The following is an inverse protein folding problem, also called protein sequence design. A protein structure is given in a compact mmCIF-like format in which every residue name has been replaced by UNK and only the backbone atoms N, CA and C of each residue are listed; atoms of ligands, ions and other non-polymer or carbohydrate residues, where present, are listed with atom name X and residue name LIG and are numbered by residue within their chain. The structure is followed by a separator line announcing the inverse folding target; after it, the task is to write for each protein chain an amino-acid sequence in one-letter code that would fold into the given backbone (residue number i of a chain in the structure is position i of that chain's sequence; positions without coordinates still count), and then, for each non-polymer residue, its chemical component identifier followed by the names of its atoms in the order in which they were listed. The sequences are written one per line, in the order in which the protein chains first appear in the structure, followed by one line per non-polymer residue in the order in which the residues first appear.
data_IF_897688818517
#
_entry.id   IF_897688818517
#
_cell.length_a   1.000
_cell.length_b   1.000
_cell.length_c   1.000
_cell.angle_alpha   90.00
_cell.angle_beta   90.00
_cell.angle_gamma   90.00
#
_symmetry.space_group_name_H-M   'P 1'
#
loop_
_entity.id
_entity.type
_entity.pdbx_description
1 polymer ?
#
# COMPACT_ATOMS: atom_id res chain seq x y z
N UNK A 1 5.30 -0.42 -7.43
CA UNK A 1 4.45 -1.72 -7.11
C UNK A 1 3.02 -1.65 -7.46
N UNK A 2 2.62 -0.18 -6.87
CA UNK A 2 1.47 0.13 -7.31
C UNK A 2 0.25 -0.21 -8.33
N UNK A 3 1.09 -0.01 -9.44
CA UNK A 3 0.17 -0.43 -11.03
C UNK A 3 0.15 -1.55 -11.31
N UNK A 4 0.80 -2.50 -10.81
CA UNK A 4 1.35 -3.93 -11.63
C UNK A 4 0.55 -4.76 -10.56
N UNK A 5 0.54 -4.38 -9.26
CA UNK A 5 -0.08 -5.46 -8.53
C UNK A 5 -1.69 -5.37 -8.05
N UNK A 6 -1.50 -4.01 -7.70
CA UNK A 6 -3.14 -3.56 -7.27
C UNK A 6 -3.72 -2.95 -8.54
N UNK A 7 -3.55 -2.29 -9.66
CA UNK A 7 -4.29 -2.21 -10.71
C UNK A 7 -4.39 -3.04 -12.03
N UNK A 8 -3.39 -3.97 -12.09
CA UNK A 8 -3.28 -5.09 -13.12
C UNK A 8 -3.72 -6.44 -12.86
N UNK A 9 -3.25 -6.63 -11.96
CA UNK A 9 -3.01 -8.13 -11.18
C UNK A 9 -4.28 -8.28 -10.66
N UNK A 10 -4.74 -7.22 -9.79
CA UNK A 10 -5.96 -7.97 -8.57
C UNK A 10 -7.01 -8.12 -9.76
N UNK A 11 -7.58 -6.91 -10.67
CA UNK A 11 -8.57 -7.47 -11.78
C UNK A 11 -8.73 -8.56 -12.67
N UNK A 12 -7.21 -8.41 -13.10
CA UNK A 12 -7.23 -9.43 -14.33
C UNK A 12 -7.20 -11.16 -13.74
N UNK A 13 -6.40 -11.71 -12.11
CA UNK A 13 -6.92 -12.77 -11.53
C UNK A 13 -8.44 -13.08 -11.43
N UNK A 14 -9.06 -12.59 -11.39
CA UNK A 14 -10.74 -12.60 -11.17
C UNK A 14 -11.36 -13.04 -12.48
N UNK A 15 -10.81 -12.83 -14.08
CA UNK A 15 -10.77 -13.08 -15.31
C UNK A 15 -10.31 -14.10 -15.83
N UNK A 16 -9.47 -15.05 -14.96
CA UNK A 16 -8.95 -16.07 -15.02
C UNK A 16 -10.40 -17.16 -15.24
N UNK A 17 -10.22 -17.93 -15.73
CA UNK A 17 -11.04 -19.26 -16.24
C UNK A 17 -10.84 -19.88 -14.86
N UNK A 18 -12.05 -20.45 -14.05
CA UNK A 18 -12.13 -21.16 -12.88
C UNK A 18 -11.72 -20.43 -11.79
N UNK A 19 -11.68 -19.60 -11.63
CA UNK A 19 -11.03 -18.86 -10.57
C UNK A 19 -11.86 -18.31 -9.89
N UNK A 20 -12.20 -19.09 -8.50
CA UNK A 20 -13.57 -17.85 -7.69
C UNK A 20 -13.49 -17.42 -6.73
N UNK A 21 -14.12 -16.64 -6.70
CA UNK A 21 -14.18 -15.41 -5.62
C UNK A 21 -13.47 -15.47 -3.95
N UNK A 22 -13.32 -16.67 -3.41
CA UNK A 22 -12.70 -17.00 -2.60
C UNK A 22 -11.01 -17.53 -2.88
N UNK A 23 -11.01 -17.96 -3.73
CA UNK A 23 -9.60 -18.12 -4.47
C UNK A 23 -9.12 -17.02 -4.52
N UNK A 24 -9.39 -15.87 -5.69
CA UNK A 24 -8.71 -14.80 -5.70
C UNK A 24 -8.81 -13.82 -4.95
N UNK A 25 -9.84 -13.74 -3.63
CA UNK A 25 -9.44 -13.17 -1.98
C UNK A 25 -8.28 -13.52 -1.67
N UNK A 26 -8.52 -15.04 -1.53
CA UNK A 26 -7.33 -15.41 -0.82
C UNK A 26 -5.50 -14.92 -1.21
N UNK A 27 -5.38 -15.31 -2.58
CA UNK A 27 -4.34 -14.95 -3.27
C UNK A 27 -4.35 -13.17 -2.91
N UNK A 28 -5.08 -12.74 -3.06
CA UNK A 28 -5.00 -11.35 -2.82
C UNK A 28 -4.93 -10.51 -1.30
N UNK A 29 -5.10 -11.64 -0.39
CA UNK A 29 -4.67 -11.53 1.35
C UNK A 29 -3.20 -11.10 1.26
N UNK A 30 -2.64 -12.91 0.78
CA UNK A 30 -1.05 -13.36 0.78
C UNK A 30 -0.34 -12.39 0.05
N UNK A 31 -0.44 -11.61 -1.22
CA UNK A 31 0.17 -10.65 -1.88
C UNK A 31 0.45 -9.56 -1.41
N UNK A 32 -0.63 -8.89 -0.98
CA UNK A 32 -0.89 -7.51 0.13
C UNK A 32 0.10 -7.56 1.48
N UNK A 33 -0.18 -9.08 2.02
CA UNK A 33 0.69 -8.94 3.07
C UNK A 33 2.07 -9.34 2.92
N UNK A 34 2.84 -9.65 1.87
CA UNK A 34 4.28 -9.99 1.15
C UNK A 34 4.64 -8.23 1.01
N UNK A 35 3.83 -7.58 -0.11
CA UNK A 35 3.95 -6.38 -0.40
C UNK A 35 4.26 -5.54 0.89
N UNK A 36 3.59 -5.63 1.69
CA UNK A 36 3.30 -4.52 3.10
C UNK A 36 4.52 -4.89 3.88
N UNK A 37 4.67 -5.88 3.56
CA UNK A 37 5.79 -6.04 4.43
C UNK A 37 7.32 -5.61 3.93
N UNK A 38 7.72 -5.83 2.47
CA UNK A 38 8.90 -5.00 1.77
C UNK A 38 8.46 -3.52 2.02
N UNK A 39 7.58 -2.86 1.72
CA UNK A 39 7.16 -1.91 1.83
C UNK A 39 7.66 -1.27 2.82
N UNK A 40 7.41 -1.82 4.49
CA UNK A 40 7.83 -1.02 6.22
C UNK A 40 9.34 -1.79 6.06
N UNK A 41 10.05 -2.92 5.35
CA UNK A 41 11.57 -3.14 5.23
C UNK A 41 12.42 -1.98 4.67
N UNK A 42 11.83 -1.70 3.26
CA UNK A 42 12.39 -0.51 2.41
C UNK A 42 12.07 1.26 3.39
N UNK A 43 11.14 1.36 3.98
CA UNK A 43 10.37 2.65 5.31
C UNK A 43 11.95 2.39 5.76
N UNK A 44 11.90 1.67 6.66
CA UNK A 44 13.00 1.28 7.74
C UNK A 44 14.43 1.65 6.78
N UNK A 45 14.67 0.82 6.14
CA UNK A 45 15.82 1.67 5.44
C UNK A 45 16.00 2.62 5.09
N UNK A 46 15.08 3.68 4.68
CA UNK A 46 15.17 5.10 3.99
C UNK A 46 15.40 5.85 5.31
N UNK A 47 14.62 5.36 6.40
CA UNK A 47 14.57 5.92 7.70
C UNK A 47 16.05 6.03 8.53
N UNK A 48 16.48 4.98 8.39
CA UNK A 48 17.98 4.61 8.79
C UNK A 48 19.02 5.58 7.87
N UNK A 49 18.81 5.65 6.80
CA UNK A 49 19.51 6.37 5.94
C UNK A 49 19.51 7.94 6.02
N UNK A 50 18.04 8.61 6.36
CA UNK A 50 17.66 9.55 6.73
C UNK A 50 18.57 10.50 8.02
N UNK A 51 18.53 9.26 8.78
CA UNK A 51 18.94 9.44 10.45
C UNK A 51 20.75 9.64 10.60
N UNK A 52 21.40 8.68 9.12
CA UNK A 52 22.98 8.80 9.35
C UNK A 52 23.46 9.91 8.76
N UNK A 53 22.64 10.52 7.66
CA UNK A 53 22.49 11.54 6.96
C UNK A 53 21.95 12.09 6.48
N UNK A 54 21.20 13.43 7.35
CA UNK A 54 20.38 14.72 7.30
C UNK A 54 19.67 15.24 6.25
N UNK A 55 19.29 15.12 5.16
CA UNK A 55 18.99 15.65 3.87
C UNK A 55 18.23 16.86 3.92
N UNK A 56 18.35 17.66 2.70
CA UNK A 56 17.45 18.99 2.84
C UNK A 56 15.52 18.96 3.56
N UNK A 57 15.13 20.13 3.88
CA UNK A 57 14.34 19.89 4.85
C UNK A 57 13.24 19.14 3.76
N UNK A 58 13.06 19.32 2.28
CA UNK A 58 12.36 19.20 1.19
C UNK A 58 12.11 17.73 1.44
N UNK A 59 13.49 16.66 1.01
CA UNK A 59 13.19 15.72 1.43
C UNK A 59 12.98 14.76 2.71
N UNK A 60 13.48 15.30 3.79
CA UNK A 60 12.91 15.00 4.60
C UNK A 60 11.31 14.90 5.39
N UNK A 61 10.84 16.06 4.60
CA UNK A 61 9.46 16.24 5.00
C UNK A 61 8.63 15.43 4.16
N UNK A 62 9.30 15.19 2.66
CA UNK A 62 8.47 14.18 2.16
C UNK A 62 8.70 12.78 2.36
N UNK A 63 9.41 12.32 2.62
CA UNK A 63 9.79 10.97 3.58
C UNK A 63 9.31 10.61 4.40
N UNK A 64 9.29 11.84 5.35
CA UNK A 64 8.03 11.76 6.56
C UNK A 64 6.75 11.43 6.10
N UNK A 65 6.37 12.00 5.58
CA UNK A 65 4.75 11.78 5.08
C UNK A 65 4.53 10.51 4.09
N UNK A 66 5.83 10.21 3.47
CA UNK A 66 5.43 8.62 3.09
C UNK A 66 5.36 7.49 3.95
N UNK A 67 6.39 7.74 4.78
CA UNK A 67 6.29 6.78 6.38
C UNK A 67 4.86 7.09 6.74
N UNK A 68 4.57 8.02 7.11
CA UNK A 68 3.42 8.30 7.79
C UNK A 68 2.06 7.70 7.33
N UNK A 69 1.87 7.88 5.84
CA UNK A 69 1.11 7.15 5.34
C UNK A 69 1.27 5.80 4.94
N UNK A 70 2.50 4.91 4.98
CA UNK A 70 2.48 3.66 5.14
C UNK A 70 2.21 3.38 6.23
N UNK A 71 2.18 3.84 7.34
CA UNK A 71 1.58 3.69 8.61
C UNK A 71 0.31 3.57 8.95
N UNK A 72 -0.37 4.63 8.60
CA UNK A 72 -1.85 4.76 8.32
C UNK A 72 -2.36 3.79 7.69
N UNK A 73 -1.91 3.09 6.75
CA UNK A 73 -2.25 1.82 5.88
C UNK A 73 -2.45 0.52 6.68
N UNK A 74 -1.21 0.32 6.81
CA UNK A 74 -1.00 -0.19 7.73
C UNK A 74 -1.58 -0.72 9.40
N UNK A 75 -1.98 0.16 10.04
CA UNK A 75 -2.50 0.04 11.41
C UNK A 75 -4.01 0.18 11.05
N UNK A 76 -4.63 1.21 10.24
CA UNK A 76 -6.19 1.75 10.24
C UNK A 76 -6.96 0.69 8.74
N UNK A 77 -5.87 1.21 7.60
CA UNK A 77 -6.49 0.52 6.47
C UNK A 77 -6.88 -1.04 6.07
N UNK A 78 -5.36 -1.67 6.64
CA UNK A 78 -5.54 -2.94 6.43
C UNK A 78 -6.13 -4.20 7.38
N UNK A 79 -6.58 -3.58 8.55
CA UNK A 79 -7.35 -4.47 9.65
C UNK A 79 -8.95 -4.36 9.37
N UNK A 80 -9.54 -2.91 8.38
CA UNK A 80 -11.17 -3.04 7.83
C UNK A 80 -10.65 -3.83 6.97
N UNK A 81 -10.13 -3.75 5.57
CA UNK A 81 -10.14 -4.56 4.47
C UNK A 81 -10.00 -5.91 4.71
N UNK A 82 -9.25 -6.47 6.07
CA UNK A 82 -9.07 -7.90 6.38
C UNK A 82 -10.24 -8.61 6.96
N UNK A 83 -11.06 -8.01 8.04
CA UNK A 83 -12.19 -8.24 8.70
C UNK A 83 -13.54 -7.78 7.25
N UNK A 84 -13.86 -7.34 6.57
CA UNK A 84 -14.35 -7.11 5.32
C UNK A 84 -13.99 -8.69 4.73
N UNK A 85 -13.00 -8.99 4.22
CA UNK A 85 -12.97 -9.98 3.39
C UNK A 85 -13.10 -11.35 3.85
N UNK A 86 -12.69 -11.16 5.05
CA UNK A 86 -13.56 -12.73 6.41
C UNK A 86 -15.10 -12.25 5.78
N UNK A 87 -15.65 -11.80 6.60
CA UNK A 87 -17.09 -11.49 6.43
C UNK A 87 -17.74 -12.00 4.83
N UNK A 88 -17.20 -11.47 3.57
CA UNK A 88 -17.70 -12.00 2.42
C UNK A 88 -17.36 -13.21 2.07
N UNK A 89 -16.31 -13.98 2.67
CA UNK A 89 -15.74 -15.42 2.39
C UNK A 89 -16.96 -16.23 3.61
N UNK A 90 -17.26 -15.74 4.63
CA UNK A 90 -18.85 -16.55 5.33
C UNK A 90 -19.61 -16.07 4.53
N UNK A 91 -20.14 -15.82 3.69
CA UNK A 91 -21.37 -15.77 3.23
C UNK A 91 -21.72 -14.29 3.14
N UNK A 92 -21.40 -13.29 3.93
CA UNK A 92 -22.13 -11.93 4.02
C UNK A 92 -22.49 -11.36 2.36
N UNK A 93 -23.14 -11.01 2.17
CA UNK A 93 -23.00 -9.83 1.05
C UNK A 93 -23.48 -8.29 1.62
N UNK A 94 -21.93 -7.37 1.68
CA UNK A 94 -21.41 -6.27 1.72
C UNK A 94 -21.94 -5.13 1.20
N UNK A 95 -22.56 -4.14 0.94
CA UNK A 95 -22.15 -3.06 0.15
C UNK A 95 -20.60 -2.85 0.09
N UNK A 96 -20.42 -2.33 -1.37
CA UNK A 96 -19.39 -1.74 -1.91
C UNK A 96 -18.55 -0.82 -1.39
N UNK A 97 -17.57 -0.99 -0.26
CA UNK A 97 -16.68 -0.31 0.69
C UNK A 97 -15.73 0.59 -0.06
N UNK A 98 -16.13 1.84 0.34
CA UNK A 98 -15.40 2.99 -0.22
C UNK A 98 -13.38 2.98 0.65
N UNK A 99 -13.50 1.78 1.32
CA UNK A 99 -12.03 1.70 2.46
C UNK A 99 -10.70 1.15 1.15
N UNK A 100 -11.48 0.68 -0.11
CA UNK A 100 -10.26 0.56 -1.43
C UNK A 100 -10.10 1.91 -2.16
N UNK A 101 -10.22 2.84 -2.27
CA UNK A 101 -10.39 3.79 -2.59
C UNK A 101 -9.89 4.63 -1.25
N UNK A 102 -9.85 4.53 -0.28
CA UNK A 102 -8.94 5.07 0.74
C UNK A 102 -7.60 4.70 0.76
N UNK A 103 -7.06 3.49 0.17
CA UNK A 103 -5.90 2.54 0.30
C UNK A 103 -5.57 3.14 -0.86
N UNK A 104 -6.10 3.23 -2.09
CA UNK A 104 -5.63 4.10 -3.63
C UNK A 104 -5.24 5.71 -3.36
N UNK A 105 -5.75 6.32 -2.62
CA UNK A 105 -5.41 7.51 -2.16
C UNK A 105 -4.16 7.86 -1.76
N UNK A 106 -3.99 6.96 -0.51
CA UNK A 106 -2.49 6.55 -0.06
C UNK A 106 -1.26 6.29 -0.44
N UNK A 107 -1.97 5.22 -1.54
CA UNK A 107 -0.68 4.79 -2.77
C UNK A 107 -0.40 6.17 -3.45
N UNK A 108 -1.27 6.61 -4.04
CA UNK A 108 -0.91 8.07 -4.66
C UNK A 108 -0.31 9.11 -3.79
N UNK A 109 -0.46 9.30 -2.66
CA UNK A 109 0.12 10.28 -1.23
C UNK A 109 1.34 9.94 -1.47
N UNK A 110 1.93 8.03 -0.83
CA UNK A 110 3.26 7.73 -0.76
C UNK A 110 4.44 8.10 -2.11
N UNK A 111 3.43 7.85 -3.81
CA UNK A 111 4.30 7.84 -4.81
C UNK A 111 4.80 9.17 -4.83
N UNK A 112 3.65 10.34 -4.75
CA UNK A 112 4.15 11.88 -4.99
C UNK A 112 5.02 12.35 -3.73
N UNK A 113 5.02 11.97 -2.55
CA UNK A 113 5.67 11.83 -1.69
C UNK A 113 7.52 11.43 -1.97
N UNK A 114 7.46 10.44 -2.34
CA UNK A 114 8.44 9.86 -2.25
C UNK A 114 9.18 10.25 -3.60
N UNK A 115 8.53 10.90 -4.63
CA UNK A 115 9.11 11.65 -5.66
C UNK A 115 9.74 12.81 -5.51
N UNK A 116 9.06 13.39 -4.96
CA UNK A 116 9.40 14.79 -3.76
C UNK A 116 10.44 14.53 -3.11
N UNK A 117 10.54 13.11 -2.52
CA UNK A 117 11.65 13.18 -1.46
C UNK A 117 12.64 12.84 -2.83
N UNK A 118 12.92 11.82 -3.47
CA UNK A 118 14.14 11.95 -4.95
C UNK A 118 14.47 13.18 -5.42
N UNK A 119 13.08 14.21 -5.85
CA UNK A 119 13.68 15.74 -6.76
C UNK A 119 14.44 16.41 -5.24
N UNK A 120 13.69 16.41 -3.58
CA UNK A 120 14.65 17.04 -2.73
C UNK A 120 16.02 16.68 -2.21
N UNK A 121 16.70 15.47 -3.01
CA UNK A 121 17.80 14.97 -2.59
C UNK A 121 18.75 15.04 -4.12
N UNK A 122 18.39 15.64 -4.94
CA UNK A 122 18.69 16.51 -6.15
C UNK A 122 18.91 17.30 -6.43
N UNK A 123 18.50 18.57 -5.66
CA UNK A 123 18.59 19.58 -5.45
C UNK A 123 19.49 20.26 -4.18
N UNK A 124 20.69 20.75 -4.54
CA UNK A 124 21.44 21.01 -3.70
C UNK A 124 21.20 22.08 -2.67
#
# INVERSE_FOLDING_TARGET
MVVAISFLETPLKFRAPGVTLAIGLGIGRLVFRALNACEVVLAVVIVVALVLEPPPALARIAAGVAVLALLIQVLAVRPRLTKRSKTVLAGGEGPRSHAHFVYVGFEIVKVVALLGAGVGLLTP
#
